data_IF_102874601528
#
_entry.id   IF_102874601528
#
_cell.length_a   1.000
_cell.length_b   1.000
_cell.length_c   1.000
_cell.angle_alpha   90.00
_cell.angle_beta   90.00
_cell.angle_gamma   90.00
#
_symmetry.space_group_name_H-M   'P 1'
#
loop_
_entity.id
_entity.type
_entity.pdbx_description
1 polymer ?
#
# COMPACT_ATOMS: atom_id res chain seq x y z
N UNK A 1 6.47 -9.48 3.42
CA UNK A 1 6.00 -9.04 5.15
C UNK A 1 6.30 -8.26 5.21
N UNK A 2 6.07 -7.23 5.80
CA UNK A 2 6.75 -5.82 6.53
C UNK A 2 6.69 -6.14 7.76
N UNK A 3 8.27 -5.82 7.91
CA UNK A 3 8.81 -6.82 8.68
C UNK A 3 8.90 -6.25 10.27
N UNK A 4 9.29 -5.55 10.61
CA UNK A 4 9.39 -4.13 11.56
C UNK A 4 8.67 -2.72 11.30
N UNK A 5 7.79 -2.46 12.25
CA UNK A 5 7.58 -0.85 11.98
C UNK A 5 6.91 -0.51 13.03
N UNK A 6 8.13 0.43 13.09
CA UNK A 6 8.01 1.29 14.18
C UNK A 6 6.55 2.09 14.68
N UNK A 7 6.50 2.03 16.11
CA UNK A 7 5.69 2.24 16.59
C UNK A 7 4.88 3.77 16.07
N UNK A 8 5.47 4.18 15.63
CA UNK A 8 5.11 5.42 15.03
C UNK A 8 4.93 6.35 13.62
N UNK A 9 4.94 5.04 12.46
CA UNK A 9 4.70 4.98 11.33
C UNK A 9 3.00 4.42 10.74
N UNK A 10 2.46 5.28 11.90
CA UNK A 10 0.86 4.34 11.93
C UNK A 10 -0.06 5.10 10.55
N UNK A 11 0.66 6.09 10.32
CA UNK A 11 -0.55 6.99 9.10
C UNK A 11 0.30 6.59 8.10
N UNK A 12 -0.82 6.03 7.16
CA UNK A 12 -0.54 6.02 5.28
C UNK A 12 -0.20 7.38 4.73
N UNK A 13 -0.77 7.92 5.29
CA UNK A 13 -0.93 9.33 4.51
C UNK A 13 -0.01 9.71 4.21
N UNK A 14 1.31 9.67 4.65
CA UNK A 14 2.64 10.44 4.91
C UNK A 14 3.57 9.72 3.76
N UNK A 15 3.15 8.45 3.51
CA UNK A 15 3.81 7.93 2.11
C UNK A 15 2.97 8.49 0.52
N UNK A 16 2.26 9.24 0.63
CA UNK A 16 2.12 9.94 -0.41
C UNK A 16 3.20 11.44 -0.58
N UNK A 17 3.21 12.09 0.13
CA UNK A 17 4.25 12.70 0.53
C UNK A 17 5.51 12.72 0.20
N UNK A 18 6.03 11.26 0.37
CA UNK A 18 7.17 10.37 -0.17
C UNK A 18 7.02 9.92 -1.35
N UNK A 19 5.99 9.80 -1.75
CA UNK A 19 6.01 9.29 -3.04
C UNK A 19 6.29 10.27 -4.32
N UNK A 20 5.87 11.46 -3.91
CA UNK A 20 5.83 12.80 -4.79
C UNK A 20 7.18 13.09 -4.44
N UNK A 21 7.60 13.42 -3.10
CA UNK A 21 9.17 13.96 -3.00
C UNK A 21 9.87 12.89 -4.10
N UNK A 22 9.60 11.82 -4.20
CA UNK A 22 10.70 10.65 -4.79
C UNK A 22 10.38 10.77 -6.36
N UNK A 23 9.48 11.55 -7.03
CA UNK A 23 9.11 11.45 -8.26
C UNK A 23 9.79 12.48 -8.87
N UNK A 24 9.25 13.56 -8.10
CA UNK A 24 9.54 15.22 -8.40
C UNK A 24 11.01 15.97 -7.79
N UNK A 25 11.99 15.08 -7.25
CA UNK A 25 12.98 15.02 -6.79
C UNK A 25 14.12 14.04 -7.64
N UNK A 26 14.59 14.50 -8.50
CA UNK A 26 16.11 13.80 -9.43
C UNK A 26 16.51 13.33 -8.18
N UNK A 27 17.39 13.51 -7.44
CA UNK A 27 18.29 12.61 -6.72
C UNK A 27 18.31 13.16 -4.65
N UNK A 28 17.38 12.66 -4.73
CA UNK A 28 16.67 13.08 -3.01
C UNK A 28 17.58 11.62 -2.23
N UNK A 29 18.28 12.27 -0.93
CA UNK A 29 18.91 11.18 -0.11
C UNK A 29 18.16 10.75 0.85
N UNK A 30 18.10 9.09 1.16
CA UNK A 30 16.81 9.00 2.41
C UNK A 30 16.27 9.82 3.23
N UNK A 31 17.68 10.86 3.59
CA UNK A 31 17.57 11.45 4.75
C UNK A 31 17.33 12.58 4.68
N UNK A 32 17.77 13.49 3.27
CA UNK A 32 17.27 14.59 2.76
C UNK A 32 15.12 14.24 2.84
N UNK A 33 15.02 13.46 2.05
CA UNK A 33 13.46 13.06 2.27
C UNK A 33 13.05 12.77 3.56
N UNK A 34 13.47 12.26 4.81
CA UNK A 34 13.09 12.89 6.30
C UNK A 34 13.27 14.07 6.56
N UNK A 35 14.13 14.92 6.23
CA UNK A 35 14.47 16.09 6.28
C UNK A 35 12.81 17.37 6.22
N UNK A 36 12.68 16.99 4.80
CA UNK A 36 11.49 17.90 3.91
C UNK A 36 10.15 17.19 4.41
N UNK A 37 9.79 15.57 5.19
CA UNK A 37 8.92 15.03 5.81
C UNK A 37 8.80 15.84 6.92
N UNK A 38 9.85 15.99 7.65
CA UNK A 38 9.55 16.51 8.98
C UNK A 38 9.01 18.24 8.61
N UNK A 39 10.35 19.00 8.14
CA UNK A 39 9.27 20.53 8.12
C UNK A 39 8.36 20.58 7.39
N UNK A 40 7.53 19.66 6.14
CA UNK A 40 6.47 19.60 5.81
C UNK A 40 5.41 19.19 6.92
N UNK A 41 5.69 17.88 7.63
CA UNK A 41 5.02 18.21 9.03
C UNK A 41 4.49 18.98 10.05
N UNK A 42 5.57 19.39 10.79
CA UNK A 42 5.85 20.41 11.02
C UNK A 42 5.34 21.66 10.82
N UNK A 43 5.06 22.18 9.61
CA UNK A 43 4.27 23.10 9.07
C UNK A 43 3.01 22.94 9.39
N UNK A 44 2.79 22.09 9.33
CA UNK A 44 0.96 21.53 8.81
C UNK A 44 0.12 21.16 10.64
N UNK A 45 1.62 21.07 11.51
CA UNK A 45 0.93 20.74 13.28
C UNK A 45 -0.02 21.30 13.43
N UNK A 46 -0.36 22.98 12.80
CA UNK A 46 -1.84 23.33 13.67
C UNK A 46 -3.00 22.83 13.08
N UNK A 47 -2.99 22.25 11.95
CA UNK A 47 -4.08 21.86 11.10
C UNK A 47 -4.32 20.37 11.48
N UNK A 48 -3.66 19.94 12.76
CA UNK A 48 -3.26 18.41 13.30
C UNK A 48 -2.87 18.43 14.29
N UNK A 49 -3.25 18.72 15.50
CA UNK A 49 -2.36 18.85 16.69
C UNK A 49 -3.19 17.46 17.87
N UNK A 50 -4.60 16.84 17.21
CA UNK A 50 -5.04 16.08 18.10
C UNK A 50 -4.76 14.63 16.98
N UNK A 51 -4.47 14.60 15.72
CA UNK A 51 -3.99 13.75 15.23
C UNK A 51 -2.78 12.61 15.77
N UNK A 52 -3.12 11.76 16.31
CA UNK A 52 -2.35 10.56 16.46
C UNK A 52 -1.22 10.04 14.82
N UNK A 53 0.34 10.00 15.25
CA UNK A 53 1.11 9.39 14.10
C UNK A 53 1.73 10.34 13.71
N UNK A 54 1.45 11.29 14.18
CA UNK A 54 1.58 13.31 13.70
C UNK A 54 3.56 12.45 13.78
N UNK A 55 4.28 12.84 12.22
CA UNK A 55 5.98 13.25 12.46
C UNK A 55 6.38 14.13 12.87
N UNK A 56 7.02 14.37 14.39
CA UNK A 56 7.27 15.31 15.17
C UNK A 56 8.77 15.19 15.23
N UNK A 57 9.48 14.17 15.12
CA UNK A 57 11.35 13.67 15.33
C UNK A 57 11.57 13.75 13.89
N UNK A 58 13.01 14.37 13.70
CA UNK A 58 13.57 13.18 12.45
C UNK A 58 13.40 11.84 12.58
N UNK A 59 13.65 11.34 13.82
CA UNK A 59 13.56 9.63 13.89
C UNK A 59 12.76 9.08 13.27
N UNK A 60 11.28 9.98 13.62
CA UNK A 60 9.72 9.30 13.06
C UNK A 60 9.77 9.46 11.34
N UNK A 61 10.52 10.82 10.92
CA UNK A 61 10.81 10.65 9.59
C UNK A 61 11.28 9.57 9.21
N UNK A 62 12.28 9.30 9.71
CA UNK A 62 13.18 8.21 8.79
C UNK A 62 12.80 6.83 9.11
N UNK A 63 11.48 6.69 10.17
CA UNK A 63 11.21 5.29 10.63
C UNK A 63 10.20 5.63 8.80
N UNK A 64 9.16 6.59 8.59
CA UNK A 64 8.25 6.37 7.18
C UNK A 64 8.94 6.50 5.86
N UNK A 65 10.28 6.56 5.58
CA UNK A 65 11.45 6.98 4.68
C UNK A 65 11.54 4.90 4.59
N UNK A 66 12.07 4.20 5.44
CA UNK A 66 12.31 2.69 5.86
C UNK A 66 10.99 2.15 5.69
N UNK A 67 10.03 2.58 6.12
CA UNK A 67 8.95 1.76 5.58
C UNK A 67 8.14 2.19 4.07
N UNK A 68 8.34 3.20 3.74
CA UNK A 68 8.35 3.41 1.89
C UNK A 68 9.43 2.77 1.34
N UNK A 69 10.17 2.30 1.75
CA UNK A 69 11.69 1.37 0.72
C UNK A 69 10.85 -0.57 1.18
N UNK A 70 10.15 -0.55 2.03
CA UNK A 70 9.88 -2.02 2.37
C UNK A 70 8.19 -1.46 1.63
N UNK A 71 7.80 -0.72 1.20
CA UNK A 71 7.00 -0.15 0.33
C UNK A 71 6.66 -0.50 -1.29
N UNK A 72 8.13 -0.17 -2.04
CA UNK A 72 8.46 -0.11 -3.23
C UNK A 72 7.74 1.31 -3.88
N UNK A 73 7.86 2.83 -2.74
CA UNK A 73 7.97 4.12 -3.36
C UNK A 73 9.19 4.47 -3.23
N UNK A 74 10.50 3.91 -2.84
CA UNK A 74 11.57 4.03 -3.00
C UNK A 74 12.18 2.87 -3.17
N UNK A 75 13.27 3.40 -3.99
CA UNK A 75 14.40 2.25 -4.52
C UNK A 75 15.74 2.81 -4.06
N UNK A 76 16.19 2.94 -3.42
CA UNK A 76 17.44 3.21 -2.78
C UNK A 76 17.38 4.84 -2.85
N UNK A 77 18.03 5.40 -3.74
CA UNK A 77 18.02 6.92 -3.91
C UNK A 77 16.71 7.35 -4.70
N UNK A 78 16.01 6.68 -5.58
CA UNK A 78 15.04 7.42 -6.16
C UNK A 78 13.71 6.46 -6.18
N UNK A 79 13.07 7.04 -6.63
CA UNK A 79 11.29 6.69 -7.25
C UNK A 79 10.76 4.98 -7.23
N UNK A 80 11.13 4.15 -6.31
CA UNK A 80 10.11 2.81 -6.84
C UNK A 80 8.98 3.37 -7.76
N UNK A 81 8.28 2.03 -8.20
CA UNK A 81 7.42 1.89 -8.88
C UNK A 81 6.07 2.04 -8.53
N UNK A 82 5.79 2.05 -6.81
CA UNK A 82 4.72 2.72 -6.75
C UNK A 82 4.89 4.29 -6.02
N UNK A 83 5.61 4.79 -5.87
CA UNK A 83 5.91 6.19 -6.38
C UNK A 83 5.37 6.62 -7.43
N UNK A 84 5.90 5.77 -8.37
CA UNK A 84 5.75 6.36 -9.70
C UNK A 84 4.22 6.15 -9.78
N UNK A 85 3.69 5.35 -9.91
CA UNK A 85 2.09 4.70 -10.32
C UNK A 85 1.91 6.26 -9.17
N UNK A 86 1.64 6.33 -8.36
CA UNK A 86 0.63 7.41 -6.77
C UNK A 86 1.38 8.69 -8.07
N UNK A 87 2.44 9.57 -7.99
CA UNK A 87 2.74 10.85 -8.63
C UNK A 87 2.04 10.79 -9.72
N UNK A 88 1.38 9.83 -10.59
CA UNK A 88 0.69 10.05 -11.93
C UNK A 88 -1.14 10.27 -12.26
N UNK A 89 -1.30 10.24 -10.84
CA UNK A 89 -2.67 10.09 -10.36
C UNK A 89 -3.09 11.34 -10.58
N UNK A 90 -4.31 11.81 -10.40
CA UNK A 90 -5.28 12.93 -10.18
C UNK A 90 -4.86 13.58 -8.73
N UNK A 91 -5.15 12.78 -7.83
CA UNK A 91 -4.82 12.37 -6.55
C UNK A 91 -3.64 13.05 -5.59
N UNK A 92 -2.89 12.66 -6.82
CA UNK A 92 -1.56 13.78 -5.94
C UNK A 92 -1.30 15.02 -6.25
N UNK A 93 -2.10 15.78 -6.97
CA UNK A 93 -1.77 17.01 -7.63
C UNK A 93 -2.00 18.00 -6.58
N UNK A 94 -2.29 17.85 -4.96
CA UNK A 94 -2.80 18.53 -4.14
C UNK A 94 -1.09 18.36 -3.20
N UNK A 95 -0.49 17.37 -3.74
CA UNK A 95 0.68 17.06 -2.84
C UNK A 95 1.75 17.70 -3.52
N UNK A 96 1.84 17.15 -5.15
CA UNK A 96 2.76 18.18 -5.53
C UNK A 96 2.46 19.62 -6.02
N UNK A 97 1.39 20.37 -5.66
CA UNK A 97 1.35 21.80 -5.18
C UNK A 97 1.98 22.26 -3.62
N UNK A 98 1.75 21.55 -3.02
CA UNK A 98 2.16 21.33 -2.00
C UNK A 98 3.99 21.41 -1.83
N UNK A 99 4.65 20.19 -2.36
CA UNK A 99 5.79 20.49 -2.43
C UNK A 99 6.35 21.56 -3.28
N UNK A 100 5.82 22.08 -4.18
CA UNK A 100 6.87 22.97 -5.17
C UNK A 100 6.25 24.90 -4.92
N UNK A 101 4.93 24.55 -4.33
CA UNK A 101 4.63 26.15 -4.25
C UNK A 101 4.39 26.10 -2.42
N UNK A 102 4.15 25.10 -1.44
CA UNK A 102 4.29 25.62 -0.50
C UNK A 102 2.51 25.68 0.22
N UNK A 103 2.01 24.97 -1.08
CA UNK A 103 0.62 25.66 -0.72
C UNK A 103 0.12 24.31 0.43
N UNK A 104 -1.00 24.88 1.16
CA UNK A 104 -1.18 24.01 2.46
C UNK A 104 -2.36 23.09 1.90
N UNK A 105 -2.24 21.94 2.08
CA UNK A 105 -3.22 20.65 2.14
C UNK A 105 -3.05 19.76 3.20
N UNK A 106 -4.04 18.92 2.69
CA UNK A 106 -4.10 17.64 3.94
C UNK A 106 -3.70 16.48 3.29
N UNK A 107 -2.49 16.29 4.06
CA UNK A 107 -1.21 15.32 4.06
C UNK A 107 -1.54 13.41 4.65
N UNK A 108 -2.99 13.55 5.47
CA UNK A 108 -3.03 12.29 6.30
C UNK A 108 -3.95 12.13 6.01
N UNK A 109 -5.61 12.50 5.72
CA UNK A 109 -6.46 11.81 4.75
C UNK A 109 -5.87 10.95 3.72
N UNK A 110 -7.07 9.99 3.46
CA UNK A 110 -6.60 9.22 1.82
C UNK A 110 -8.55 9.45 1.62
N UNK A 111 -8.19 9.93 0.28
CA UNK A 111 -9.60 9.93 -0.89
C UNK A 111 -10.04 8.01 -1.21
N UNK A 112 -11.10 7.99 -1.09
CA UNK A 112 -11.52 6.83 -1.74
C UNK A 112 -10.22 6.05 -2.13
N UNK A 113 -10.16 6.01 -3.71
CA UNK A 113 -9.35 5.72 -4.70
C UNK A 113 -8.08 5.52 -3.95
N UNK A 114 -7.33 6.74 -2.80
CA UNK A 114 -5.91 6.24 -2.25
C UNK A 114 -6.51 5.17 -1.57
N UNK A 115 -7.10 5.30 -0.42
CA UNK A 115 -7.63 4.01 0.03
C UNK A 115 -7.19 2.49 -0.55
N UNK A 116 -7.78 2.78 -1.84
CA UNK A 116 -7.97 1.39 -2.55
C UNK A 116 -6.47 0.99 -2.69
N UNK A 117 -5.85 2.47 -3.06
CA UNK A 117 -4.14 2.43 -3.55
C UNK A 117 -3.36 1.54 -2.07
N UNK A 118 -4.14 2.59 -1.37
CA UNK A 118 -3.04 1.96 -0.27
C UNK A 118 -3.28 0.16 0.05
N UNK A 119 -4.18 0.12 0.41
CA UNK A 119 -4.79 -1.39 0.33
C UNK A 119 -3.90 -2.01 -0.07
N UNK A 120 -3.54 -1.61 -1.89
CA UNK A 120 -3.42 -2.67 -2.66
C UNK A 120 -1.77 -2.86 -2.86
N UNK A 121 -1.22 -2.26 -1.91
CA UNK A 121 0.01 -2.18 -1.52
C UNK A 121 0.43 -2.69 -0.35
N UNK A 122 -0.42 -2.78 0.65
CA UNK A 122 -0.14 -3.50 1.75
C UNK A 122 -0.68 -5.53 1.00
N UNK A 123 -1.47 -5.29 0.51
CA UNK A 123 -1.51 -6.54 0.16
C UNK A 123 -0.44 -7.33 -0.95
N UNK A 124 0.27 -6.30 -1.97
CA UNK A 124 1.32 -6.80 -2.40
C UNK A 124 2.64 -6.64 -1.56
N UNK A 125 2.95 -6.20 -0.44
CA UNK A 125 4.17 -5.72 0.59
C UNK A 125 4.10 -6.78 1.65
N UNK A 126 2.74 -7.06 2.13
CA UNK A 126 2.23 -7.65 3.55
C UNK A 126 0.97 -8.46 3.74
N UNK A 127 1.05 -9.28 2.44
CA UNK A 127 -0.40 -10.06 2.56
C UNK A 127 -0.85 -10.56 3.05
N UNK A 128 -0.05 -11.93 3.47
CA UNK A 128 -0.50 -12.64 4.48
C UNK A 128 -0.75 -12.27 6.27
N UNK A 129 0.00 -11.35 6.33
CA UNK A 129 -0.98 -10.26 7.50
C UNK A 129 -1.63 -9.79 7.72
N UNK A 130 -1.82 -8.74 6.33
CA UNK A 130 -2.75 -7.73 6.26
C UNK A 130 -4.02 -8.71 5.57
N UNK A 131 -3.86 -9.88 5.04
CA UNK A 131 -5.22 -10.63 4.95
C UNK A 131 -5.73 -11.27 6.14
N UNK A 132 -4.82 -11.76 6.80
CA UNK A 132 -5.30 -12.83 8.68
C UNK A 132 -5.51 -11.48 9.24
N UNK A 133 -5.39 -10.55 9.39
CA UNK A 133 -5.61 -9.14 10.04
C UNK A 133 -7.34 -8.62 9.77
N UNK A 134 -7.24 -8.40 8.66
CA UNK A 134 -9.00 -8.19 7.72
C UNK A 134 -9.51 -9.55 8.27
N UNK A 135 -9.10 -11.11 8.14
CA UNK A 135 -10.04 -11.75 8.40
C UNK A 135 -10.62 -11.79 9.99
N UNK A 136 -9.30 -11.50 10.65
CA UNK A 136 -10.11 -11.97 12.13
C UNK A 136 -10.86 -10.51 12.25
N UNK A 137 -10.59 -9.25 11.94
CA UNK A 137 -11.25 -8.23 12.00
C UNK A 137 -13.07 -8.52 11.74
N UNK A 138 -13.16 -8.85 10.55
CA UNK A 138 -14.79 -9.06 10.06
C UNK A 138 -15.17 -10.21 11.11
N UNK A 139 -14.33 -11.20 11.64
CA UNK A 139 -14.91 -12.00 12.78
C UNK A 139 -14.71 -11.35 13.74
N UNK A 140 -14.83 -10.42 14.99
CA UNK A 140 -14.63 -9.90 15.45
C UNK A 140 -15.24 -8.39 15.79
N UNK A 141 -15.51 -8.06 14.86
CA UNK A 141 -15.81 -6.73 14.42
C UNK A 141 -15.86 -5.70 15.79
N UNK A 142 -15.10 -6.03 17.16
CA UNK A 142 -14.98 -4.58 17.98
C UNK A 142 -14.37 -5.62 18.87
N UNK A 143 -12.92 -4.82 19.45
CA UNK A 143 -11.77 -5.22 19.84
C UNK A 143 -10.78 -4.35 20.53
N UNK A 144 -10.39 -4.28 21.47
CA UNK A 144 -9.12 -3.90 22.24
C UNK A 144 -8.29 -3.92 21.53
N UNK A 145 -7.08 -2.65 21.59
CA UNK A 145 -5.63 -2.91 20.83
C UNK A 145 -5.13 -4.28 21.36
N UNK A 146 -4.90 -4.64 22.68
CA UNK A 146 -4.14 -5.44 23.40
C UNK A 146 -4.92 -7.00 22.98
N UNK A 147 -5.90 -7.09 22.89
CA UNK A 147 -6.80 -8.29 22.48
C UNK A 147 -5.83 -8.65 20.88
N UNK A 148 -6.60 -7.79 20.44
CA UNK A 148 -5.83 -7.44 18.84
C UNK A 148 -4.55 -8.02 18.69
N UNK A 149 -3.43 -7.41 19.68
CA UNK A 149 -2.42 -8.05 20.00
C UNK A 149 -1.62 -9.26 20.58
N UNK A 150 -2.29 -9.68 21.12
CA UNK A 150 -2.34 -10.98 21.81
C UNK A 150 -3.14 -12.04 20.64
N UNK A 151 -3.71 -12.04 20.26
CA UNK A 151 -4.49 -12.67 19.42
C UNK A 151 -3.63 -12.85 18.19
N UNK A 152 -3.93 -11.52 17.37
CA UNK A 152 -2.64 -11.52 15.84
C UNK A 152 -1.78 -12.43 15.97
N UNK A 153 -0.75 -11.55 17.49
CA UNK A 153 0.28 -11.67 17.54
C UNK A 153 0.90 -13.17 17.40
N UNK A 154 -0.40 -13.97 17.68
CA UNK A 154 0.22 -15.39 18.64
C UNK A 154 -0.35 -16.61 17.54
N UNK A 155 -1.39 -15.97 16.70
CA UNK A 155 -1.75 -16.84 15.55
C UNK A 155 -1.78 -16.62 14.03
N UNK A 156 -1.97 -15.12 13.73
CA UNK A 156 -1.45 -14.74 12.65
C UNK A 156 -0.22 -14.42 12.34
N UNK A 157 0.87 -13.93 13.01
CA UNK A 157 2.07 -13.60 12.46
C UNK A 157 2.84 -14.84 12.53
N UNK A 158 2.62 -15.91 13.24
CA UNK A 158 3.80 -17.18 13.15
C UNK A 158 3.19 -17.94 12.10
N UNK A 159 1.55 -17.61 11.24
CA UNK A 159 1.34 -18.11 10.09
C UNK A 159 1.78 -17.20 9.16
N UNK A 160 1.61 -16.11 9.26
CA UNK A 160 2.47 -15.37 8.01
C UNK A 160 3.74 -15.37 7.73
N UNK A 161 4.49 -15.24 8.65
CA UNK A 161 6.09 -15.93 8.93
C UNK A 161 6.33 -17.80 7.98
N UNK A 162 5.48 -18.64 8.10
CA UNK A 162 5.07 -20.05 7.89
C UNK A 162 5.22 -19.96 6.23
N UNK A 163 3.93 -18.75 5.63
CA UNK A 163 4.02 -18.71 4.57
C UNK A 163 5.05 -17.75 3.95
N UNK A 164 5.59 -16.62 4.62
CA UNK A 164 6.74 -16.04 3.84
C UNK A 164 7.48 -17.00 3.57
N UNK A 165 8.64 -17.85 4.46
CA UNK A 165 9.26 -18.32 4.48
C UNK A 165 9.53 -19.64 3.18
N UNK A 166 7.98 -19.95 2.95
CA UNK A 166 8.02 -20.52 1.72
C UNK A 166 8.62 -20.66 0.59
N UNK A 167 8.20 -19.22 0.65
CA UNK A 167 9.19 -18.65 -0.77
C UNK A 167 10.32 -17.82 -0.50
N UNK A 168 11.07 -17.39 0.50
CA UNK A 168 11.96 -17.11 0.41
C UNK A 168 13.53 -17.79 0.46
N UNK A 169 14.40 -17.41 0.10
CA UNK A 169 15.91 -17.71 -0.29
C UNK A 169 17.03 -17.23 0.79
N UNK A 170 18.08 -18.12 0.73
CA UNK A 170 19.05 -17.51 1.30
C UNK A 170 18.87 -16.96 2.77
N UNK A 171 19.80 -15.75 3.16
CA UNK A 171 19.87 -15.25 3.99
C UNK A 171 18.81 -14.79 4.72
N UNK A 172 17.47 -14.34 3.85
CA UNK A 172 16.01 -13.63 3.97
C UNK A 172 15.58 -15.06 4.61
N UNK A 173 15.53 -16.46 4.45
CA UNK A 173 15.58 -17.47 4.67
C UNK A 173 15.60 -18.11 5.91
N UNK A 174 16.69 -17.61 6.47
CA UNK A 174 17.40 -17.73 8.05
C UNK A 174 17.35 -16.81 8.86
N UNK A 175 16.67 -15.34 7.96
CA UNK A 175 16.43 -14.57 9.18
C UNK A 175 14.83 -14.44 9.59
N UNK A 176 14.12 -15.30 8.67
CA UNK A 176 12.80 -15.69 8.33
C UNK A 176 12.65 -16.93 9.44
N UNK A 177 12.88 -18.12 9.37
CA UNK A 177 13.00 -19.10 9.99
C UNK A 177 13.17 -18.63 11.90
N UNK A 178 14.35 -17.92 12.09
CA UNK A 178 15.07 -17.47 13.44
C UNK A 178 13.67 -16.66 14.19
N UNK A 179 12.66 -16.06 13.21
CA UNK A 179 11.40 -14.87 13.79
C UNK A 179 10.42 -15.99 13.88
N UNK A 180 10.67 -17.18 13.26
CA UNK A 180 8.95 -17.91 13.20
C UNK A 180 9.47 -18.76 14.64
N UNK A 181 11.03 -19.25 15.03
CA UNK A 181 11.01 -20.24 16.23
C UNK A 181 10.67 -19.37 17.13
N UNK A 182 10.69 -17.88 17.04
CA UNK A 182 10.46 -17.35 18.45
C UNK A 182 9.12 -16.92 18.20
N UNK A 183 8.52 -16.62 17.25
CA UNK A 183 7.02 -16.56 16.95
C UNK A 183 5.94 -17.87 17.50
N UNK A 184 6.70 -18.63 17.20
CA UNK A 184 5.96 -20.27 17.96
C UNK A 184 5.78 -19.96 19.28
N UNK A 185 6.39 -19.50 19.95
CA UNK A 185 6.62 -19.85 21.19
C UNK A 185 6.05 -18.26 22.15
N UNK A 186 5.63 -17.57 21.31
CA UNK A 186 4.77 -16.49 21.82
C UNK A 186 3.15 -16.19 23.47
N UNK A 187 2.65 -17.53 22.44
CA UNK A 187 1.96 -17.60 23.56
C UNK A 187 2.24 -18.11 25.16
N UNK A 188 3.24 -19.13 24.68
CA UNK A 188 4.47 -19.36 26.16
C UNK A 188 4.70 -18.65 26.91
N UNK A 189 5.85 -17.83 26.12
CA UNK A 189 6.57 -17.11 26.39
C UNK A 189 5.26 -15.43 27.55
N UNK A 190 4.73 -15.06 27.00
CA UNK A 190 3.80 -14.53 27.08
C UNK A 190 3.12 -15.06 28.90
N UNK A 191 3.00 -16.42 29.14
CA UNK A 191 2.43 -16.80 29.95
C UNK A 191 3.08 -17.09 31.08
N UNK A 192 4.78 -17.19 30.97
CA UNK A 192 5.43 -16.64 32.18
C UNK A 192 5.33 -15.82 32.65
N UNK A 193 5.19 -14.13 32.42
CA UNK A 193 5.42 -13.45 32.91
C UNK A 193 4.01 -13.05 34.20
N UNK A 194 4.62 -13.03 35.28
CA UNK A 194 3.94 -12.70 36.24
C UNK A 194 2.51 -12.08 36.49
N UNK A 195 2.55 -10.69 35.47
CA UNK A 195 1.78 -9.19 35.96
C UNK A 195 1.88 -8.86 34.00
N UNK A 196 0.72 -8.22 33.76
CA UNK A 196 0.67 -7.41 32.67
C UNK A 196 2.14 -6.27 32.81
N UNK A 197 2.06 -5.77 33.92
CA UNK A 197 3.07 -4.91 33.92
C UNK A 197 4.05 -5.53 33.60
N UNK A 198 4.80 -6.36 33.74
CA UNK A 198 6.26 -7.00 33.82
C UNK A 198 5.94 -7.10 32.00
N UNK A 199 5.06 -7.78 31.46
CA UNK A 199 4.87 -7.84 29.76
C UNK A 199 4.99 -6.78 29.23
N UNK A 200 4.54 -5.71 29.73
CA UNK A 200 4.83 -4.44 29.01
C UNK A 200 6.08 -4.00 28.50
N UNK A 201 7.03 -4.54 29.88
CA UNK A 201 8.21 -3.97 29.85
C UNK A 201 9.22 -4.98 29.00
N UNK A 202 8.69 -6.08 28.46
CA UNK A 202 9.31 -6.92 27.68
C UNK A 202 9.85 -6.95 26.94
N UNK A 203 10.67 -7.76 25.75
CA UNK A 203 10.94 -7.59 24.90
C UNK A 203 10.02 -7.85 23.79
N UNK A 204 9.23 -8.92 23.94
CA UNK A 204 8.39 -9.85 23.72
C UNK A 204 6.95 -8.77 23.14
N UNK A 205 6.75 -7.62 24.43
CA UNK A 205 5.71 -6.39 24.44
C UNK A 205 6.14 -5.60 23.07
N UNK A 206 7.63 -5.29 22.55
CA UNK A 206 8.11 -4.85 21.57
C UNK A 206 7.82 -4.68 20.28
N UNK A 207 8.42 -5.93 20.35
CA UNK A 207 7.66 -7.07 19.14
C UNK A 207 6.00 -6.92 18.69
N UNK A 208 5.49 -6.68 19.57
CA UNK A 208 4.23 -6.91 19.30
C UNK A 208 3.57 -5.71 18.94
N UNK A 209 3.90 -4.61 19.81
CA UNK A 209 3.66 -3.06 19.41
C UNK A 209 4.47 -2.58 18.10
N UNK A 210 5.32 -3.15 17.40
CA UNK A 210 6.02 -2.45 16.99
C UNK A 210 5.84 -3.12 15.46
N UNK A 211 4.64 -3.96 15.76
CA UNK A 211 3.96 -5.40 14.20
C UNK A 211 2.65 -5.33 14.21
N UNK A 212 1.98 -4.95 15.19
CA UNK A 212 0.46 -4.91 14.74
C UNK A 212 -0.12 -3.63 14.96
N UNK A 213 -0.12 -2.96 15.82
CA UNK A 213 -0.65 -1.75 16.43
C UNK A 213 -0.61 -0.60 14.52
N UNK A 214 0.20 -0.26 14.78
CA UNK A 214 0.37 -0.14 12.91
C UNK A 214 -0.35 0.22 11.80
N UNK A 215 -0.26 -1.34 11.26
CA UNK A 215 -1.40 -1.99 11.03
C UNK A 215 -3.15 -2.24 11.31
N UNK A 216 -3.14 -1.83 12.62
CA UNK A 216 -4.25 -1.78 12.86
C UNK A 216 -4.99 0.38 12.26
N UNK A 217 -3.89 0.71 12.66
CA UNK A 217 -3.51 2.27 12.06
C UNK A 217 -3.63 2.52 10.67
N UNK A 218 -3.35 1.50 9.52
CA UNK A 218 -3.41 1.11 8.53
C UNK A 218 -4.94 1.16 8.29
N UNK A 219 -5.25 0.07 8.92
CA UNK A 219 -6.67 -0.04 8.54
C UNK A 219 -7.64 0.95 8.71
N UNK A 220 -6.99 1.70 9.50
CA UNK A 220 -8.02 3.14 9.97
C UNK A 220 -7.98 4.01 8.47
N UNK A 221 -6.86 4.02 8.46
CA UNK A 221 -6.41 5.18 6.91
C UNK A 221 -7.66 4.38 5.78
N UNK A 222 -6.96 3.16 5.76
CA UNK A 222 -7.64 2.81 4.39
C UNK A 222 -9.48 2.64 4.65
N UNK A 223 -10.30 2.20 5.91
CA UNK A 223 -11.73 2.83 6.06
C UNK A 223 -12.14 1.57 6.24
N UNK A 224 -10.96 0.38 6.67
CA UNK A 224 -11.93 -0.65 7.11
C UNK A 224 -12.72 -1.07 8.97
N UNK A 225 -11.57 -0.10 9.65
CA UNK A 225 -11.54 0.20 11.40
C UNK A 225 -12.00 1.81 11.32
N UNK A 226 -13.01 1.71 12.48
CA UNK A 226 -13.03 2.62 13.08
C UNK A 226 -12.63 3.03 14.40
N UNK A 227 -11.79 4.42 14.94
CA UNK A 227 -11.54 4.33 16.10
C UNK A 227 -12.51 4.76 16.99
N UNK A 228 -12.95 3.78 18.28
CA UNK A 228 -14.25 4.25 18.89
C UNK A 228 -13.53 4.68 20.33
N UNK A 229 -12.29 4.18 20.57
CA UNK A 229 -11.94 5.26 21.72
C UNK A 229 -10.66 4.68 22.05
N UNK A 230 -9.75 5.20 23.08
CA UNK A 230 -8.25 5.06 22.84
C UNK A 230 -7.72 3.84 22.92
N UNK A 231 -7.02 2.96 21.92
CA UNK A 231 -6.60 1.74 21.84
C UNK A 231 -8.18 0.66 21.52
N UNK A 232 -8.95 1.23 21.40
CA UNK A 232 -10.42 0.09 21.17
C UNK A 232 -10.93 0.63 19.56
N UNK A 233 -11.66 -0.44 18.36
CA UNK A 233 -11.29 -0.06 17.27
C UNK A 233 -13.00 -0.82 17.25
N UNK A 234 -13.47 -0.30 16.06
CA UNK A 234 -14.60 -1.51 15.38
C UNK A 234 -14.66 -1.13 13.75
N UNK A 235 -15.12 -2.51 13.14
CA UNK A 235 -15.29 -1.92 11.72
C UNK A 235 -15.95 -0.78 11.31
N UNK A 236 -15.44 -0.39 10.11
CA UNK A 236 -16.45 0.55 9.85
C UNK A 236 -17.84 -0.20 9.33
N UNK A 237 -18.93 0.54 9.02
CA UNK A 237 -20.09 0.45 8.63
C UNK A 237 -19.54 0.06 7.22
N UNK A 238 -18.98 0.19 6.18
CA UNK A 238 -18.73 0.25 4.89
C UNK A 238 -18.13 -0.77 4.99
N UNK A 239 -16.98 -1.46 5.59
CA UNK A 239 -16.22 -2.55 5.81
C UNK A 239 -17.44 -3.95 5.81
N UNK A 240 -18.13 -3.25 6.89
CA UNK A 240 -19.30 -4.28 7.09
C UNK A 240 -20.02 -4.80 6.38
N UNK A 241 -20.85 -3.62 5.35
CA UNK A 241 -21.45 -4.05 3.59
C UNK A 241 -20.28 -4.70 2.92
N UNK A 242 -19.40 -4.51 2.64
CA UNK A 242 -18.52 -5.50 2.12
C UNK A 242 -17.73 -6.59 2.75
N UNK A 243 -18.31 -6.65 3.78
CA UNK A 243 -17.62 -8.17 4.38
C UNK A 243 -17.50 -9.55 3.55
N UNK A 244 -18.31 -10.05 2.51
CA UNK A 244 -18.07 -11.00 1.48
C UNK A 244 -16.91 -10.81 0.72
N UNK A 245 -16.55 -9.25 0.00
CA UNK A 245 -15.89 -9.00 -1.27
C UNK A 245 -14.29 -8.72 -0.15
N UNK A 246 -14.70 -8.56 0.83
CA UNK A 246 -12.96 -8.35 1.61
C UNK A 246 -12.41 -9.76 1.85
N UNK A 247 -13.37 -10.32 2.59
CA UNK A 247 -13.33 -12.25 2.43
C UNK A 247 -13.12 -13.19 1.32
N UNK A 248 -13.67 -12.25 0.20
CA UNK A 248 -13.04 -13.25 -1.29
C UNK A 248 -11.37 -12.51 -1.66
N UNK A 249 -11.46 -11.21 -1.18
CA UNK A 249 -10.07 -10.64 -1.19
C UNK A 249 -8.92 -11.58 -0.64
N UNK A 250 -9.42 -12.11 0.62
CA UNK A 250 -8.31 -12.50 1.77
C UNK A 250 -8.25 -13.50 1.58
N UNK A 251 -9.04 -14.67 0.85
CA UNK A 251 -9.09 -16.01 0.40
C UNK A 251 -7.87 -16.38 -0.31
N UNK A 252 -7.84 -15.83 -1.36
CA UNK A 252 -6.95 -15.99 -2.82
C UNK A 252 -5.58 -15.68 -2.44
N UNK A 253 -4.79 -16.24 -3.46
CA UNK A 253 -3.35 -15.70 -3.63
C UNK A 253 -3.12 -14.73 -3.22
N UNK A 254 -1.52 -14.21 -3.10
CA UNK A 254 -1.08 -12.68 -3.41
C UNK A 254 -1.50 -11.96 -4.76
N UNK A 255 -0.74 -12.85 -5.58
CA UNK A 255 -1.15 -12.86 -7.11
C UNK A 255 -2.52 -12.62 -7.59
N UNK A 256 -3.48 -13.07 -6.94
CA UNK A 256 -5.02 -12.98 -7.36
C UNK A 256 -5.50 -11.42 -6.53
N UNK A 257 -5.12 -11.03 -5.14
CA UNK A 257 -5.47 -10.64 -4.30
C UNK A 257 -5.64 -9.12 -5.14
N UNK A 258 -4.75 -8.73 -6.05
CA UNK A 258 -5.03 -7.70 -6.81
C UNK A 258 -6.31 -7.47 -7.67
N UNK A 259 -6.53 -8.77 -8.63
CA UNK A 259 -7.81 -8.89 -9.33
C UNK A 259 -8.59 -8.68 -8.19
N UNK A 260 -9.20 -8.89 -7.29
CA UNK A 260 -10.14 -9.44 -6.63
C UNK A 260 -10.05 -7.97 -5.95
N UNK A 261 -8.94 -7.46 -5.48
CA UNK A 261 -9.11 -5.78 -5.17
C UNK A 261 -9.89 -4.98 -6.31
N UNK A 262 -9.63 -5.01 -7.54
CA UNK A 262 -10.36 -4.23 -8.43
C UNK A 262 -12.06 -4.60 -9.02
N UNK A 263 -12.38 -6.01 -9.22
CA UNK A 263 -13.35 -6.65 -9.38
C UNK A 263 -14.35 -6.77 -8.04
N UNK A 264 -13.96 -6.62 -6.58
CA UNK A 264 -15.06 -6.58 -5.76
C UNK A 264 -14.92 -5.11 -4.54
N UNK A 265 -13.73 -4.78 -4.47
CA UNK A 265 -13.85 -4.45 -3.15
C UNK A 265 -13.93 -2.79 -3.94
N UNK A 266 -13.42 -2.24 -4.50
CA UNK A 266 -13.27 -1.04 -5.57
C UNK A 266 -14.54 -0.99 -6.11
N UNK A 267 -14.83 -1.77 -6.80
CA UNK A 267 -16.83 -1.17 -7.26
C UNK A 267 -17.77 -1.57 -6.37
N UNK A 268 -17.71 -2.44 -5.45
CA UNK A 268 -18.64 -1.88 -4.01
C UNK A 268 -18.16 -0.25 -3.24
N UNK A 269 -16.80 -0.40 -2.88
CA UNK A 269 -16.54 0.75 -2.16
C UNK A 269 -17.04 2.33 -3.21
N UNK A 270 -16.45 2.07 -4.31
CA UNK A 270 -16.84 3.86 -5.22
C UNK A 270 -17.40 3.86 -5.91
N UNK A 271 -18.71 2.43 -6.05
CA UNK A 271 -19.73 2.30 -7.17
C UNK A 271 -19.16 2.46 -8.06
N UNK A 272 -18.06 1.90 -8.81
CA UNK A 272 -17.35 2.34 -9.84
C UNK A 272 -18.07 1.16 -10.83
N UNK A 273 -18.34 1.69 -12.14
CA UNK A 273 -18.72 1.10 -13.42
C UNK A 273 -17.65 0.35 -14.45
N UNK A 274 -17.88 -0.68 -14.98
CA UNK A 274 -17.20 -1.05 -15.43
C UNK A 274 -17.32 -0.68 -16.81
N UNK A 275 -15.86 -0.36 -17.42
CA UNK A 275 -15.83 0.45 -18.93
C UNK A 275 -15.68 -0.91 -19.47
N UNK A 276 -15.92 -0.13 -20.83
CA UNK A 276 -15.84 -0.62 -21.87
C UNK A 276 -14.20 -1.07 -22.81
N UNK A 277 -13.96 -1.60 -23.60
CA UNK A 277 -13.20 -1.96 -24.64
C UNK A 277 -12.26 -1.16 -24.57
N UNK A 278 -13.27 0.19 -25.36
CA UNK A 278 -12.34 1.43 -26.12
C UNK A 278 -11.65 2.11 -24.93
N UNK A 279 -12.91 2.48 -23.84
CA UNK A 279 -12.38 3.31 -22.84
C UNK A 279 -11.21 3.11 -22.08
N UNK A 280 -10.83 1.34 -21.59
CA UNK A 280 -10.01 0.74 -21.38
C UNK A 280 -8.63 1.40 -22.25
N UNK A 281 -8.68 0.75 -23.45
CA UNK A 281 -7.68 1.32 -24.63
C UNK A 281 -7.55 3.13 -24.52
N UNK A 282 -8.11 3.86 -24.82
CA UNK A 282 -8.06 5.33 -24.23
C UNK A 282 -7.23 5.47 -23.05
N UNK A 283 -7.57 4.91 -22.15
CA UNK A 283 -7.03 5.29 -20.61
C UNK A 283 -5.63 4.82 -21.02
N UNK A 284 -5.35 3.27 -21.03
CA UNK A 284 -3.73 3.24 -21.53
C UNK A 284 -3.02 3.94 -22.16
N UNK A 285 -3.81 4.49 -23.39
CA UNK A 285 -2.81 5.43 -24.53
C UNK A 285 -2.32 6.94 -23.64
N UNK A 286 -3.45 7.06 -23.02
CA UNK A 286 -3.06 8.45 -22.40
C UNK A 286 -2.38 8.49 -21.11
N UNK A 287 -2.54 7.19 -20.16
CA UNK A 287 -1.62 6.86 -19.07
C UNK A 287 -0.18 6.64 -19.93
N UNK A 288 0.09 6.00 -21.21
CA UNK A 288 1.20 5.72 -21.26
C UNK A 288 1.96 7.17 -22.28
N UNK A 289 1.39 8.07 -22.99
CA UNK A 289 1.67 9.41 -22.82
C UNK A 289 2.16 9.78 -21.88
N UNK A 290 1.17 10.52 -20.91
CA UNK A 290 1.74 10.85 -19.87
C UNK A 290 2.98 9.73 -19.08
N UNK A 291 2.93 9.17 -18.99
CA UNK A 291 4.11 8.37 -18.38
C UNK A 291 5.26 8.57 -19.25
N UNK A 292 5.45 8.38 -20.47
CA UNK A 292 6.68 8.25 -21.14
C UNK A 292 7.29 9.74 -22.00
N UNK A 293 6.49 10.80 -21.58
CA UNK A 293 6.88 11.72 -21.30
C UNK A 293 8.03 12.36 -20.25
N UNK A 294 8.14 11.83 -19.32
CA UNK A 294 8.83 11.88 -17.99
C UNK A 294 9.54 10.74 -17.63
N UNK A 295 9.54 9.44 -18.14
CA UNK A 295 10.23 7.80 -17.83
C UNK A 295 10.79 7.61 -19.09
N UNK A 296 11.67 7.14 -18.81
CA UNK A 296 12.81 6.84 -20.51
C UNK A 296 12.53 5.47 -20.67
N UNK A 297 11.60 4.49 -20.11
CA UNK A 297 10.96 3.37 -20.04
C UNK A 297 9.87 2.99 -19.44
N UNK A 298 8.79 2.16 -20.32
CA UNK A 298 7.53 1.95 -19.83
C UNK A 298 7.44 0.71 -18.94
N UNK A 299 7.15 0.44 -17.87
CA UNK A 299 6.87 -1.11 -17.85
C UNK A 299 5.42 -1.31 -17.96
N UNK A 300 5.01 -2.51 -18.61
CA UNK A 300 3.81 -2.84 -19.36
C UNK A 300 2.62 -2.97 -17.64
N UNK A 301 3.31 -3.89 -16.79
CA UNK A 301 2.74 -3.64 -15.45
C UNK A 301 2.67 -2.74 -14.58
N UNK A 302 3.19 -2.13 -14.76
CA UNK A 302 3.48 -0.74 -14.00
C UNK A 302 1.64 0.43 -14.73
N UNK A 303 2.10 0.33 -16.11
CA UNK A 303 1.07 1.11 -16.96
C UNK A 303 -0.49 0.76 -16.65
N UNK A 304 -0.03 -1.10 -16.66
CA UNK A 304 -1.45 -1.86 -16.30
C UNK A 304 -2.28 -1.26 -15.18
N UNK A 305 -1.53 -0.90 -13.77
CA UNK A 305 -1.75 -0.91 -12.48
C UNK A 305 -2.14 0.74 -12.59
N UNK A 306 -1.27 1.79 -12.98
CA UNK A 306 -1.68 3.28 -13.24
C UNK A 306 -2.61 3.63 -13.77
N UNK A 307 -3.30 2.69 -15.30
CA UNK A 307 -4.56 2.52 -15.70
C UNK A 307 -5.64 2.13 -14.96
N UNK A 308 -5.53 0.96 -14.38
CA UNK A 308 -6.76 0.92 -13.10
C UNK A 308 -6.84 1.94 -12.12
N UNK A 309 -6.06 2.68 -11.60
CA UNK A 309 -6.28 3.19 -10.46
C UNK A 309 -6.66 4.76 -11.70
N UNK A 310 -6.58 5.24 -12.34
CA UNK A 310 -6.92 6.50 -13.56
C UNK A 310 -8.15 6.30 -13.81
N UNK A 311 -8.33 4.94 -14.17
CA UNK A 311 -9.41 4.31 -14.31
C UNK A 311 -10.79 5.27 -13.37
N UNK A 312 -10.56 4.49 -11.58
CA UNK A 312 -10.78 4.65 -10.79
C UNK A 312 -11.39 6.32 -10.33
N UNK A 313 -10.37 7.30 -10.54
CA UNK A 313 -10.76 8.36 -10.44
C UNK A 313 -11.59 9.14 -11.11
N UNK A 314 -11.39 8.26 -12.78
CA UNK A 314 -12.77 8.49 -13.51
C UNK A 314 -14.04 8.06 -13.32
N UNK A 315 -13.97 6.91 -12.24
CA UNK A 315 -15.51 6.26 -11.73
C UNK A 315 -15.68 4.52 -12.46
N UNK A 316 -14.69 4.50 -13.07
CA UNK A 316 -14.81 3.04 -13.40
C UNK A 316 -13.78 2.13 -12.97
N UNK A 317 -14.11 0.89 -12.80
CA UNK A 317 -13.08 -0.32 -12.41
C UNK A 317 -12.89 -1.43 -13.31
N UNK A 318 -11.62 -1.09 -13.83
CA UNK A 318 -10.68 -2.39 -14.52
C UNK A 318 -9.59 -3.70 -13.47
N UNK A 319 -9.57 -4.43 -13.97
CA UNK A 319 -8.45 -5.18 -13.51
C UNK A 319 -7.54 -5.17 -14.18
N UNK A 320 -6.63 -5.54 -13.62
CA UNK A 320 -5.44 -5.40 -14.52
C UNK A 320 -5.07 -6.77 -15.85
N UNK A 321 -6.29 -7.98 -15.35
CA UNK A 321 -6.13 -8.68 -16.33
C UNK A 321 -6.97 -8.43 -17.44
N UNK A 322 -7.92 -6.99 -17.15
CA UNK A 322 -8.90 -6.30 -18.23
C UNK A 322 -7.97 -6.24 -19.27
N UNK A 323 -7.09 -5.11 -18.74
CA UNK A 323 -6.20 -3.96 -19.12
C UNK A 323 -5.17 -5.12 -20.17
N UNK A 324 -4.29 -6.06 -19.44
CA UNK A 324 -3.76 -6.93 -20.34
C UNK A 324 -3.90 -7.35 -21.16
N UNK A 325 -5.65 -7.75 -21.49
CA UNK A 325 -6.22 -8.23 -22.38
C UNK A 325 -6.64 -7.16 -23.52
N UNK A 326 -6.64 -5.95 -23.36
CA UNK A 326 -7.35 -4.65 -23.95
C UNK A 326 -5.93 -4.06 -24.84
N UNK A 327 -4.59 -4.07 -23.95
CA UNK A 327 -3.35 -3.90 -24.48
C UNK A 327 -2.83 -5.44 -25.45
N UNK A 328 -3.10 -6.00 -25.48
CA UNK A 328 -2.81 -7.30 -26.40
C UNK A 328 -3.41 -7.39 -27.71
N UNK A 329 -5.08 -7.05 -27.29
CA UNK A 329 -5.85 -6.67 -28.83
C UNK A 329 -5.06 -5.43 -29.51
N UNK A 330 -4.61 -4.36 -28.82
CA UNK A 330 -4.19 -3.35 -29.34
C UNK A 330 -3.13 -3.98 -30.64
N UNK A 331 -1.92 -4.33 -29.66
CA UNK A 331 -0.73 -5.07 -30.46
C UNK A 331 -1.55 -5.77 -31.39
N UNK A 332 -2.16 -6.60 -31.31
CA UNK A 332 -2.61 -7.14 -32.54
C UNK A 332 -3.65 -6.39 -33.79
N UNK A 333 -4.03 -5.41 -33.43
CA UNK A 333 -4.95 -4.93 -34.21
C UNK A 333 -3.88 -3.55 -34.86
N UNK A 334 -2.64 -3.12 -34.15
CA UNK A 334 -1.56 -2.51 -34.76
C UNK A 334 -0.01 -2.56 -34.20
N UNK A 335 0.59 -3.84 -35.01
CA UNK A 335 1.47 -4.30 -34.77
C UNK A 335 2.85 -3.71 -35.49
N UNK A 336 1.96 -2.72 -36.03
CA UNK A 336 3.31 -1.70 -36.52
C UNK A 336 3.54 -0.67 -35.85
N UNK A 337 3.04 -0.50 -34.68
CA UNK A 337 2.76 0.62 -33.84
C UNK A 337 2.95 0.50 -32.64
N UNK A 338 2.86 -0.92 -32.10
CA UNK A 338 3.03 -0.92 -30.41
C UNK A 338 4.27 -2.10 -30.75
N UNK A 339 5.49 -1.72 -30.26
CA UNK A 339 6.50 -2.36 -29.89
C UNK A 339 6.76 -2.63 -28.12
N UNK A 340 7.33 -3.72 -28.24
CA UNK A 340 7.44 -4.03 -27.01
C UNK A 340 9.02 -4.88 -27.04
N UNK A 341 9.60 -5.01 -25.66
CA UNK A 341 11.11 -5.73 -25.80
C UNK A 341 11.05 -6.25 -24.59
N UNK A 342 11.82 -7.53 -23.98
CA UNK A 342 12.15 -8.23 -22.77
C UNK A 342 12.98 -6.80 -21.96
N UNK A 343 12.39 -6.86 -20.41
CA UNK A 343 12.78 -5.79 -19.87
C UNK A 343 13.54 -6.43 -18.78
N UNK A 344 14.03 -6.08 -17.73
CA UNK A 344 14.83 -6.03 -16.33
C UNK A 344 14.20 -7.19 -15.35
N UNK A 345 14.42 -8.71 -15.37
CA UNK A 345 13.79 -9.35 -13.95
C UNK A 345 12.31 -10.48 -14.95
N UNK A 346 12.33 -10.30 -16.72
CA UNK A 346 10.94 -10.99 -17.25
C UNK A 346 10.00 -9.94 -17.70
N UNK A 347 10.40 -8.64 -17.29
CA UNK A 347 8.87 -7.77 -17.76
C UNK A 347 9.14 -7.62 -18.76
N UNK A 348 7.92 -6.84 -18.96
CA UNK A 348 7.64 -6.02 -20.43
C UNK A 348 8.16 -4.71 -20.42
N UNK A 349 9.04 -4.27 -21.63
CA UNK A 349 8.73 -2.76 -21.74
C UNK A 349 8.85 -2.15 -23.07
N UNK A 350 7.49 -1.45 -22.89
CA UNK A 350 6.64 -0.72 -24.39
C UNK A 350 8.01 0.32 -24.44
N UNK A 351 8.70 -0.09 -26.01
CA UNK A 351 9.43 1.12 -26.64
C UNK A 351 8.38 1.97 -27.31
N UNK A 352 7.37 1.54 -27.79
CA UNK A 352 6.52 2.71 -28.77
C UNK A 352 5.55 2.03 -28.64
N UNK A 353 4.28 3.02 -28.25
CA UNK A 353 2.55 2.89 -28.43
C UNK A 353 2.36 4.10 -29.14
N UNK A 354 2.50 3.85 -30.26
CA UNK A 354 1.70 5.12 -31.28
C UNK A 354 0.36 5.13 -31.82
N UNK A 355 -0.75 4.59 -31.48
CA UNK A 355 -2.02 4.26 -31.52
C UNK A 355 -2.85 5.95 -31.37
N UNK A 356 -3.09 6.28 -32.14
CA UNK A 356 -4.30 7.52 -31.69
C UNK A 356 -5.64 7.07 -31.75
N UNK A 357 -6.15 8.15 -30.40
CA UNK A 357 -7.84 7.63 -30.34
C UNK A 357 -8.75 7.44 -31.76
N UNK A 358 -8.15 8.40 -32.63
CA UNK A 358 -9.31 8.22 -33.63
C UNK A 358 -9.17 7.33 -34.90
N UNK A 359 -8.42 5.58 -34.50
CA UNK A 359 -8.12 4.54 -34.94
C UNK A 359 -8.76 3.49 -34.10
N UNK A 360 -9.45 3.50 -33.21
CA UNK A 360 -9.80 3.02 -31.90
C UNK A 360 -11.16 2.34 -32.35
#
# INVERSE_FOLDING_TARGET
MIHEVHGDTCRLGYLKVIACLATDMEMGTPDYIASILLEISLSNLKSFEQSPGLVKSIANAVNYVGLASEMDILNGVGAGETAKIYSFLKSSEPIHKLIKEGTPTDILTLTQVEQIFFLSILLRHDFHMTSGVIKWVLENKSFSRNDAMESLMETVYPEALRQALRSAVGRRREALAKRLEIAERFAEDRGRYSSKMEWVRSRQYAIYRHSLPPRLEWLVDIGILNRVGRGKYSISPAALTMSRDLTLLCEGSREKAEEMLFVYVAKTLLGARQPDRTRMIEALLENYNLVQARLHSVNLDMLKRLTCFSLLEKGYSASPLQLDRAFLNLAIMFPDKVFVKPGKGGTTEITRLEVSPYEI
#
